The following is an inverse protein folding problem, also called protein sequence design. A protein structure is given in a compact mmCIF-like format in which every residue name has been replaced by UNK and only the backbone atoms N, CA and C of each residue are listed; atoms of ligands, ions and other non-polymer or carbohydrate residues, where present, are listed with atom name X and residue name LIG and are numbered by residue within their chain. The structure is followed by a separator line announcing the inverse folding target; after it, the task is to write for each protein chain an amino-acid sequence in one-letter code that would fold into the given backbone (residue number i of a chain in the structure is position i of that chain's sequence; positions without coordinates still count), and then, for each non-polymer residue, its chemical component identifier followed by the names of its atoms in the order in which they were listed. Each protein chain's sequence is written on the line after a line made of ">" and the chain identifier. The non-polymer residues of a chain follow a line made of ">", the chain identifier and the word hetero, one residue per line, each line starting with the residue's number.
data_IF_468934007942
#
_entry.id   IF_468934007942
#
_cell.length_a   1.000
_cell.length_b   1.000
_cell.length_c   1.000
_cell.angle_alpha   90.00
_cell.angle_beta   90.00
_cell.angle_gamma   90.00
#
_symmetry.space_group_name_H-M   'P 1'
#
loop_
_entity.id
_entity.type
_entity.pdbx_description
1 polymer ?
#
# COMPACT_ATOMS: atom_id res chain seq x y z
N UNK A 1 -4.83 14.26 -3.14
CA UNK A 1 -4.45 13.76 -2.11
C UNK A 1 -2.86 13.53 -1.92
N UNK A 2 -2.15 13.63 -0.89
CA UNK A 2 -0.68 13.02 -0.43
C UNK A 2 -0.64 12.13 -0.07
N UNK A 3 0.27 11.31 -0.21
CA UNK A 3 1.21 10.05 0.49
C UNK A 3 1.83 10.90 1.72
N UNK A 4 2.17 10.60 2.65
CA UNK A 4 2.94 10.75 4.14
C UNK A 4 3.50 9.69 4.36
N UNK A 5 5.05 9.50 4.54
CA UNK A 5 5.78 8.34 5.56
C UNK A 5 6.63 9.31 6.49
N UNK A 6 6.27 8.73 7.77
CA UNK A 6 7.17 9.25 9.22
C UNK A 6 7.04 8.55 10.25
N UNK A 7 8.10 9.26 11.19
CA UNK A 7 8.78 8.35 12.02
C UNK A 7 7.59 8.90 12.93
N UNK A 8 6.72 8.61 13.85
CA UNK A 8 6.16 8.75 15.24
C UNK A 8 6.61 8.42 16.55
N UNK A 9 7.17 9.17 17.08
CA UNK A 9 7.42 8.80 18.54
C UNK A 9 6.17 9.05 19.43
N UNK A 10 6.22 7.22 20.23
CA UNK A 10 5.14 7.12 21.25
C UNK A 10 5.36 7.77 22.06
N UNK A 11 3.96 8.11 23.34
CA UNK A 11 4.48 8.45 24.61
C UNK A 11 5.51 7.31 25.48
N UNK A 12 5.69 6.34 25.18
CA UNK A 12 6.57 5.04 26.10
C UNK A 12 8.12 5.60 25.28
N UNK A 13 8.23 6.43 24.47
CA UNK A 13 9.41 6.66 23.92
C UNK A 13 9.41 5.70 22.21
N UNK A 14 9.10 4.39 22.08
CA UNK A 14 8.93 3.85 20.79
C UNK A 14 8.33 4.80 19.66
N UNK A 15 9.68 4.00 18.67
CA UNK A 15 9.50 4.99 17.14
C UNK A 15 8.95 3.87 16.33
N UNK A 16 7.80 4.60 15.75
CA UNK A 16 6.78 3.70 14.89
C UNK A 16 7.10 4.99 13.07
N UNK A 17 7.22 3.91 12.41
CA UNK A 17 6.99 4.50 11.26
C UNK A 17 5.66 4.36 10.71
N UNK A 18 5.40 5.47 10.05
CA UNK A 18 4.37 5.38 9.39
C UNK A 18 3.70 5.84 8.02
N UNK A 19 2.36 4.80 7.21
CA UNK A 19 2.42 6.04 5.41
C UNK A 19 0.56 5.59 5.79
N UNK A 20 0.77 6.87 5.17
CA UNK A 20 -0.73 7.38 5.34
C UNK A 20 -0.98 8.47 3.80
N UNK A 21 -2.22 8.60 3.58
CA UNK A 21 -2.62 9.70 2.89
C UNK A 21 -3.35 10.68 3.62
N UNK A 22 -3.43 11.50 3.10
CA UNK A 22 -4.59 12.84 3.61
C UNK A 22 -4.90 13.56 2.58
N UNK A 23 -5.84 13.66 2.85
CA UNK A 23 -6.73 15.10 1.64
C UNK A 23 -6.19 16.11 1.53
N UNK A 24 -6.85 17.18 0.67
CA UNK A 24 -6.47 18.77 0.81
C UNK A 24 -6.94 19.35 2.27
N UNK A 25 -7.61 19.00 2.88
CA UNK A 25 -7.83 19.56 4.57
C UNK A 25 -7.14 19.05 5.58
N UNK A 26 -6.24 17.91 5.44
CA UNK A 26 -5.50 16.92 5.56
C UNK A 26 -6.38 16.26 6.76
N UNK A 27 -6.77 15.58 6.66
CA UNK A 27 -8.00 14.39 7.10
C UNK A 27 -7.24 13.04 6.22
N UNK A 28 -7.45 12.15 7.20
CA UNK A 28 -6.62 10.91 6.69
C UNK A 28 -7.31 9.60 6.19
N UNK A 29 -7.02 9.78 4.67
CA UNK A 29 -8.01 9.07 3.82
C UNK A 29 -8.00 7.81 4.08
N UNK A 30 -8.71 7.11 4.85
CA UNK A 30 -9.05 6.08 5.39
C UNK A 30 -8.89 4.51 3.87
N UNK A 31 -9.62 4.42 3.41
CA UNK A 31 -9.66 3.78 2.13
C UNK A 31 -8.14 3.34 2.04
N UNK A 32 -7.28 4.78 1.45
CA UNK A 32 -5.81 4.73 0.48
C UNK A 32 -5.46 4.15 1.80
N UNK A 33 -5.40 4.61 2.77
CA UNK A 33 -4.62 4.27 3.91
C UNK A 33 -4.33 2.82 4.25
N UNK A 34 -5.72 2.61 5.00
CA UNK A 34 -5.85 1.39 5.28
C UNK A 34 -6.00 -0.12 4.69
N UNK A 35 -6.13 0.50 3.34
CA UNK A 35 -5.53 -0.78 2.21
C UNK A 35 -4.37 -0.62 1.76
N UNK A 36 -3.98 0.08 0.72
CA UNK A 36 -3.02 0.30 0.07
C UNK A 36 -1.87 0.45 0.60
N UNK A 37 -1.71 1.77 1.53
CA UNK A 37 -0.38 1.98 2.13
C UNK A 37 -0.04 1.03 3.55
N UNK A 38 -1.09 0.66 4.33
CA UNK A 38 -0.89 -0.20 4.94
C UNK A 38 -0.17 -1.37 4.50
N UNK A 39 -0.75 -2.23 3.49
CA UNK A 39 -0.27 -3.35 2.59
C UNK A 39 0.97 -3.30 2.22
N UNK A 40 1.62 -1.84 1.54
CA UNK A 40 3.03 -1.91 1.53
C UNK A 40 3.90 -1.23 2.78
N UNK A 41 3.57 -0.80 3.62
CA UNK A 41 4.37 -0.61 5.13
C UNK A 41 4.30 -1.87 5.62
N UNK A 42 3.47 -3.03 5.92
CA UNK A 42 3.42 -4.06 6.60
C UNK A 42 3.97 -4.82 5.72
N UNK A 43 4.66 -5.14 4.43
CA UNK A 43 4.92 -6.22 3.37
C UNK A 43 6.61 -6.14 3.50
N UNK A 44 7.17 -7.33 3.45
CA UNK A 44 8.30 -7.70 4.19
C UNK A 44 9.11 -7.08 2.14
N UNK A 45 10.46 -7.21 2.21
CA UNK A 45 11.21 -6.46 1.09
C UNK A 45 10.90 -7.75 0.03
N UNK A 46 10.96 -8.90 0.54
CA UNK A 46 10.75 -9.68 -0.76
C UNK A 46 9.40 -10.07 -1.36
N UNK A 47 8.40 -9.52 0.16
CA UNK A 47 6.92 -9.64 -0.58
C UNK A 47 6.33 -8.49 -1.50
N UNK A 48 6.99 -7.01 -1.37
CA UNK A 48 6.98 -6.09 -2.30
C UNK A 48 7.78 -6.66 -3.46
N UNK A 49 8.67 -7.30 -3.79
CA UNK A 49 9.18 -7.55 -4.78
C UNK A 49 8.65 -8.39 -5.76
N UNK A 50 7.95 -9.44 -5.42
CA UNK A 50 7.31 -10.23 -5.90
C UNK A 50 5.39 -9.38 -6.32
N UNK A 51 5.23 -8.89 -5.34
CA UNK A 51 4.04 -8.12 -5.77
C UNK A 51 4.40 -7.20 -7.32
N UNK A 52 5.65 -6.43 -7.10
CA UNK A 52 5.80 -5.41 -8.30
C UNK A 52 5.70 -6.19 -9.14
N UNK A 53 6.25 -6.86 -9.37
CA UNK A 53 6.74 -8.15 -10.41
C UNK A 53 5.68 -8.47 -10.66
N UNK A 54 4.37 -8.79 -10.32
CA UNK A 54 2.88 -9.57 -10.38
C UNK A 54 2.28 -7.84 -11.27
N UNK A 55 2.30 -6.69 -10.63
CA UNK A 55 1.36 -5.59 -10.99
C UNK A 55 2.91 -5.00 -12.57
N UNK A 56 3.84 -5.04 -12.80
CA UNK A 56 3.95 -4.84 -13.66
C UNK A 56 3.84 -5.54 -14.91
N UNK A 57 3.75 -6.93 -14.65
CA UNK A 57 3.68 -8.02 -15.66
C UNK A 57 2.06 -7.65 -15.80
N UNK A 58 0.64 -7.18 -15.25
CA UNK A 58 -0.30 -6.82 -15.74
C UNK A 58 -0.58 -5.50 -15.89
N UNK A 59 0.68 -4.67 -16.07
CA UNK A 59 0.55 -2.92 -16.22
C UNK A 59 1.04 -3.95 -17.95
N UNK A 60 2.11 -4.73 -18.19
CA UNK A 60 2.00 -5.13 -19.60
C UNK A 60 1.22 -6.29 -20.40
N UNK A 61 0.24 -6.46 -19.99
CA UNK A 61 -0.90 -7.42 -20.27
C UNK A 61 -0.49 -9.06 -20.34
N UNK A 62 0.91 -9.34 -19.82
CA UNK A 62 1.17 -10.35 -20.01
C UNK A 62 1.07 -11.10 -18.70
N UNK A 63 0.51 -11.05 -17.51
CA UNK A 63 0.02 -11.46 -16.61
C UNK A 63 -0.96 -12.78 -16.20
N UNK A 64 -1.13 -13.82 -15.91
CA UNK A 64 -1.40 -14.95 -16.25
C UNK A 64 -1.60 -15.06 -14.90
N UNK A 65 -3.39 -14.84 -14.62
CA UNK A 65 -3.54 -15.64 -13.10
C UNK A 65 -3.57 -17.54 -12.99
N UNK A 66 -3.08 -17.69 -11.92
CA UNK A 66 -2.66 -18.92 -11.35
C UNK A 66 -4.25 -19.93 -10.58
N UNK A 67 -5.40 -18.53 -10.33
CA UNK A 67 -6.12 -18.88 -10.04
C UNK A 67 -7.50 -17.76 -10.05
N UNK A 68 -8.36 -17.84 -10.63
CA UNK A 68 -9.13 -16.66 -10.92
C UNK A 68 -9.95 -16.47 -9.99
N UNK A 69 -10.49 -17.55 -8.80
CA UNK A 69 -10.91 -17.47 -7.50
C UNK A 69 -10.17 -16.89 -6.15
N UNK A 70 -8.83 -16.84 -6.24
CA UNK A 70 -8.11 -16.31 -5.51
C UNK A 70 -7.72 -14.77 -5.41
N UNK A 71 -7.15 -14.58 -4.67
CA UNK A 71 -6.57 -13.41 -4.46
C UNK A 71 -5.16 -13.83 -4.90
N UNK A 72 -4.71 -12.45 -5.68
CA UNK A 72 -3.31 -12.79 -6.83
C UNK A 72 -1.75 -12.20 -5.44
N UNK A 73 -2.16 -11.65 -4.32
CA UNK A 73 -1.73 -11.29 -3.38
C UNK A 73 -1.78 -11.18 -2.29
N UNK A 74 -1.77 -11.47 -0.95
CA UNK A 74 -2.12 -10.89 0.31
C UNK A 74 -1.31 -11.09 1.62
N UNK A 75 -1.70 -9.79 2.22
CA UNK A 75 -0.57 -9.86 3.93
C UNK A 75 -1.86 -9.62 4.41
N UNK A 76 -1.72 -9.81 5.56
CA UNK A 76 -2.21 -9.57 7.09
C UNK A 76 -3.40 -8.98 6.66
N UNK A 77 -4.40 -9.90 5.93
CA UNK A 77 -6.25 -9.66 5.65
C UNK A 77 -6.40 -8.97 4.46
N UNK A 78 -4.96 -8.66 3.94
CA UNK A 78 -5.37 -7.24 2.52
C UNK A 78 -5.03 -8.24 1.40
N UNK A 79 -5.97 -8.39 0.65
CA UNK A 79 -6.04 -8.99 -0.41
C UNK A 79 -6.26 -7.93 -1.71
N UNK A 80 -5.26 -8.76 -2.82
CA UNK A 80 -4.79 -7.61 -4.10
C UNK A 80 -5.57 -8.87 -5.29
N UNK A 81 -6.23 -8.26 -6.31
CA UNK A 81 -6.70 -8.40 -7.13
C UNK A 81 -6.03 -7.40 -8.30
N UNK A 82 -5.66 -8.53 -9.31
CA UNK A 82 -5.10 -7.52 -10.50
C UNK A 82 -5.53 -8.18 -11.83
N UNK A 83 -6.25 -8.91 -12.12
CA UNK A 83 -7.22 -9.48 -13.18
C UNK A 83 -8.15 -9.55 -13.45
N UNK A 84 -9.03 -9.70 -14.07
CA UNK A 84 -10.36 -9.96 -14.55
C UNK A 84 -10.28 -11.75 -13.55
N UNK A 85 -11.49 -12.23 -13.36
CA UNK A 85 -13.43 -10.84 -13.38
C UNK A 85 -13.32 -10.08 -12.27
N UNK A 86 -12.27 -10.13 -11.61
CA UNK A 86 -12.42 -9.00 -10.32
C UNK A 86 -11.81 -7.47 -10.33
N UNK A 87 -10.62 -7.87 -11.29
CA UNK A 87 -10.02 -6.04 -11.67
C UNK A 87 -10.03 -5.93 -13.17
N UNK A 88 -10.23 -4.79 -13.18
CA UNK A 88 -10.04 -4.52 -14.59
C UNK A 88 -8.57 -4.36 -15.42
N UNK A 89 -8.34 -4.25 -16.44
CA UNK A 89 -6.76 -4.18 -17.45
C UNK A 89 -6.34 -2.92 -16.60
N UNK A 90 -5.06 -2.89 -16.28
CA UNK A 90 -4.36 -1.55 -15.60
C UNK A 90 -4.92 -1.32 -14.24
N UNK A 91 -5.75 -1.49 -13.30
CA UNK A 91 -6.05 -1.63 -12.35
C UNK A 91 -6.18 -2.52 -11.73
N UNK A 92 -5.69 -2.38 -9.93
CA UNK A 92 -5.68 -3.63 -8.90
C UNK A 92 -6.78 -3.44 -7.80
N UNK A 93 -7.51 -4.05 -7.48
CA UNK A 93 -8.17 -4.05 -6.16
C UNK A 93 -7.73 -4.19 -4.93
N UNK A 94 -7.91 -3.59 -3.70
CA UNK A 94 -7.47 -4.29 -2.83
C UNK A 94 -8.71 -3.78 -1.68
N UNK A 95 -8.83 -5.63 -0.94
CA UNK A 95 -9.90 -5.22 0.07
C UNK A 95 -8.76 -5.11 1.12
N UNK A 96 -9.43 -5.14 2.67
CA UNK A 96 -9.09 -5.39 4.14
C UNK A 96 -10.07 -5.41 4.79
N UNK A 97 -10.06 -7.29 4.87
CA UNK A 97 -11.07 -7.55 5.72
C UNK A 97 -11.28 -7.44 7.52
N UNK A 98 -9.93 -6.84 7.54
CA UNK A 98 -10.04 -6.26 9.31
C UNK A 98 -11.45 -5.05 9.42
N UNK A 99 -11.43 -4.72 7.96
CA UNK A 99 -12.37 -3.54 7.92
C UNK A 99 -13.74 -3.65 7.23
N UNK A 100 -14.73 -3.42 7.71
CA UNK A 100 -16.34 -4.47 7.14
C UNK A 100 -16.16 -2.84 5.66
N UNK A 101 -16.37 -1.83 5.96
CA UNK A 101 -16.07 -0.89 4.70
C UNK A 101 -15.56 -1.52 3.67
N UNK A 102 -14.26 -2.13 3.81
CA UNK A 102 -13.20 -2.16 2.55
C UNK A 102 -13.03 -4.15 2.38
N UNK A 103 -13.95 -4.52 3.04
CA UNK A 103 -13.84 -5.92 3.14
C UNK A 103 -14.37 -6.61 1.98
N UNK A 104 -14.02 -8.10 1.14
CA UNK A 104 -14.67 -8.12 -0.31
C UNK A 104 -15.61 -8.75 -0.15
N UNK A 105 -16.18 -9.17 1.39
CA UNK A 105 -17.31 -10.02 1.89
C UNK A 105 -18.84 -9.04 2.25
N UNK A 106 -18.23 -7.68 3.15
CA UNK A 106 -18.84 -6.84 3.22
C UNK A 106 -19.17 -5.45 3.16
N UNK A 107 -17.84 -5.42 1.80
CA UNK A 107 -17.91 -3.88 1.50
C UNK A 107 -17.77 -3.57 0.16
N UNK A 108 -16.60 -2.64 0.23
CA UNK A 108 -16.21 -2.16 -1.58
C UNK A 108 -14.99 -2.23 -1.44
N UNK A 109 -14.19 -3.39 -2.06
CA UNK A 109 -12.54 -2.95 -1.83
C UNK A 109 -12.06 -1.51 -3.08
N UNK A 110 -11.15 -1.41 -2.00
CA UNK A 110 -10.30 -0.05 -3.01
C UNK A 110 -9.97 -0.44 -4.49
N UNK A 111 -10.15 0.36 -5.22
CA UNK A 111 -9.56 0.09 -6.86
C UNK A 111 -8.85 1.37 -6.96
N UNK A 112 -6.91 0.86 -7.33
CA UNK A 112 -6.03 2.06 -7.76
C UNK A 112 -5.51 1.27 -9.21
N UNK A 113 -5.24 2.29 -9.57
CA UNK A 113 -4.65 1.55 -10.97
C UNK A 113 -2.81 1.58 -10.42
N UNK A 114 -2.80 0.68 -11.47
CA UNK A 114 -1.38 -0.59 -11.52
C UNK A 114 -0.35 1.05 -11.09
N UNK A 115 0.04 2.30 -11.61
CA UNK A 115 0.67 3.32 -11.60
C UNK A 115 0.32 3.70 -10.00
N UNK A 116 -0.73 3.88 -9.40
CA UNK A 116 -0.79 4.46 -7.86
C UNK A 116 0.01 3.20 -6.99
N UNK A 117 -0.38 2.60 -7.08
CA UNK A 117 0.35 0.89 -6.55
C UNK A 117 2.03 0.94 -6.45
N UNK A 118 2.14 1.28 -7.42
CA UNK A 118 3.80 1.26 -8.19
C UNK A 118 4.42 2.52 -7.25
N UNK A 119 3.84 3.53 -7.28
CA UNK A 119 4.31 5.01 -6.65
C UNK A 119 4.43 4.82 -5.22
N UNK A 120 3.06 4.63 -4.37
CA UNK A 120 3.40 4.04 -3.35
C UNK A 120 4.30 2.78 -2.36
N UNK A 121 4.83 2.29 -3.80
CA UNK A 121 5.47 1.18 -3.11
C UNK A 121 6.95 2.29 -3.20
N UNK A 122 7.45 3.05 -4.12
CA UNK A 122 8.53 3.43 -4.36
C UNK A 122 8.94 4.87 -3.72
N UNK A 123 7.41 5.34 -3.33
CA UNK A 123 7.83 6.34 -2.40
C UNK A 123 8.07 5.59 -0.27
N UNK A 124 7.20 4.47 -0.47
CA UNK A 124 7.78 4.04 0.99
C UNK A 124 9.52 3.32 1.20
N UNK A 125 9.50 2.68 -0.15
CA UNK A 125 10.94 2.21 -0.20
C UNK A 125 12.21 3.34 -0.29
N UNK A 126 11.82 4.59 -0.82
CA UNK A 126 12.92 5.76 -0.68
C UNK A 126 12.99 6.45 0.73
N UNK A 127 11.62 5.93 1.30
CA UNK A 127 12.05 6.50 3.03
C UNK A 127 12.36 5.42 3.78
N UNK A 128 11.74 4.10 2.99
CA UNK A 128 13.43 2.80 3.62
C UNK A 128 14.54 3.13 3.83
N UNK A 129 14.98 3.95 2.74
CA UNK A 129 16.39 3.74 2.47
C UNK A 129 16.80 5.16 3.57
N UNK A 130 15.97 6.09 3.75
CA UNK A 130 16.17 7.42 4.50
C UNK A 130 16.05 6.74 6.12
N UNK A 131 15.27 5.77 6.58
CA UNK A 131 15.35 4.85 7.44
C UNK A 131 17.01 4.17 8.09
N UNK A 132 17.31 3.25 6.85
CA UNK A 132 18.39 2.71 6.66
C UNK A 132 19.38 3.60 7.45
N UNK A 133 19.78 4.80 6.50
CA UNK A 133 20.76 5.75 6.91
C UNK A 133 20.74 6.61 7.93
N UNK A 134 19.42 7.22 8.02
CA UNK A 134 19.56 8.51 9.62
C UNK A 134 19.08 7.74 10.46
N UNK A 135 18.69 6.48 10.76
CA UNK A 135 18.08 5.90 11.89
C UNK A 135 16.48 6.42 12.01
N UNK A 136 15.73 5.75 12.55
CA UNK A 136 13.91 6.15 13.09
C UNK A 136 14.27 7.45 13.66
N UNK A 137 15.36 7.26 14.76
CA UNK A 137 15.36 8.93 15.81
C UNK A 137 15.48 10.16 14.75
N UNK A 138 16.91 9.61 14.22
CA UNK A 138 17.33 10.96 13.17
C UNK A 138 15.72 11.49 12.32
N UNK A 139 14.63 11.07 12.38
CA UNK A 139 13.44 11.14 11.22
C UNK A 139 12.06 11.78 12.06
N UNK A 140 12.50 11.57 12.98
CA UNK A 140 11.20 12.17 14.62
C UNK A 140 10.94 13.70 13.83
N UNK A 141 9.76 13.87 13.49
CA UNK A 141 9.30 15.52 13.35
C UNK A 141 9.27 15.78 11.34
N UNK A 142 10.28 14.87 10.95
CA UNK A 142 9.97 14.80 9.20
C UNK A 142 8.84 14.05 8.51
N UNK A 143 8.33 14.95 7.86
CA UNK A 143 7.20 14.59 7.24
C UNK A 143 8.04 14.31 5.56
N UNK A 144 7.73 13.07 4.69
CA UNK A 144 8.39 12.44 3.82
C UNK A 144 7.29 12.33 3.00
N UNK A 145 6.47 13.89 2.31
CA UNK A 145 5.27 13.77 1.43
C UNK A 145 5.56 13.30 -0.32
N UNK A 146 4.33 12.85 -0.88
CA UNK A 146 4.57 12.60 -2.16
C UNK A 146 3.14 12.74 -2.49
N UNK A 147 2.52 12.20 -3.97
CA UNK A 147 1.73 12.24 -4.74
C UNK A 147 0.97 11.08 -4.96
N UNK A 148 0.17 10.68 -5.34
CA UNK A 148 -1.16 9.29 -5.62
C UNK A 148 -2.11 9.73 -6.25
#
# INVERSE_FOLDING_TARGET
>A
MKLVAEVFKLPSGSLIPQFYCVDENGDVVRGVTDTLLNLVAESLPNQIERLTAILVSAQKGTYERSDPNLADWSVNDKFVWVGPPRAEMGFALISNENIPDFSSDDGEPQKFSIEQFLSAIAHWNEFREMLSERGMGGLVGDRFEGVI
#
